data_IF_898688103145
#
_entry.id   IF_898688103145
#
_cell.length_a   1.000
_cell.length_b   1.000
_cell.length_c   1.000
_cell.angle_alpha   90.00
_cell.angle_beta   90.00
_cell.angle_gamma   90.00
#
_symmetry.space_group_name_H-M   'P 1'
#
loop_
_entity.id
_entity.type
_entity.pdbx_description
1 polymer ?
#
# COMPACT_ATOMS: atom_id res chain seq x y z
N UNK A 1 -62.50 -34.33 30.89
CA UNK A 1 -61.99 -33.03 30.43
C UNK A 1 -60.96 -32.34 31.47
N UNK A 2 -59.85 -31.56 30.56
CA UNK A 2 -58.78 -31.24 31.20
C UNK A 2 -57.38 -32.25 31.17
N UNK A 3 -57.10 -32.39 29.97
CA UNK A 3 -55.24 -33.28 29.80
C UNK A 3 -54.47 -32.96 29.14
N UNK A 4 -55.64 -32.24 27.74
CA UNK A 4 -54.85 -31.98 26.39
C UNK A 4 -54.14 -30.73 25.74
N UNK A 5 -54.21 -29.76 26.65
CA UNK A 5 -53.88 -28.52 26.34
C UNK A 5 -52.71 -27.97 26.63
N UNK A 6 -51.79 -28.63 27.33
CA UNK A 6 -50.58 -28.03 27.59
C UNK A 6 -49.19 -28.38 26.89
N UNK A 7 -49.48 -28.99 26.12
CA UNK A 7 -48.59 -30.01 25.10
C UNK A 7 -48.41 -28.71 23.87
N UNK A 8 -49.48 -28.23 23.47
CA UNK A 8 -49.47 -26.73 22.23
C UNK A 8 -48.65 -25.91 22.42
N UNK A 9 -48.59 -25.35 23.75
CA UNK A 9 -48.18 -24.18 23.79
C UNK A 9 -46.25 -23.78 24.21
N UNK A 10 -46.35 -25.26 24.15
CA UNK A 10 -44.07 -25.56 24.36
C UNK A 10 -43.50 -25.28 23.32
N UNK A 11 -44.25 -26.30 21.83
CA UNK A 11 -43.47 -26.35 20.60
C UNK A 11 -43.66 -24.89 19.59
N UNK A 12 -43.92 -23.95 20.45
CA UNK A 12 -44.18 -22.74 19.35
C UNK A 12 -43.21 -21.52 19.62
N UNK A 13 -43.02 -21.86 20.99
CA UNK A 13 -41.99 -21.15 21.50
C UNK A 13 -40.60 -21.23 21.45
N UNK A 14 -40.38 -22.65 20.81
CA UNK A 14 -38.68 -22.93 20.60
C UNK A 14 -38.72 -22.57 19.11
N UNK A 15 -39.19 -22.12 17.68
CA UNK A 15 -39.22 -21.89 16.76
C UNK A 15 -38.90 -20.44 16.21
N UNK A 16 -38.81 -20.07 17.31
CA UNK A 16 -38.55 -18.21 17.60
C UNK A 16 -36.91 -18.18 17.99
N UNK A 17 -36.32 -19.01 18.17
CA UNK A 17 -35.16 -18.66 18.45
C UNK A 17 -34.02 -18.69 17.16
N UNK A 18 -33.61 -17.68 16.89
CA UNK A 18 -32.29 -17.66 16.36
C UNK A 18 -32.28 -17.61 14.63
N UNK A 19 -32.76 -17.19 14.45
CA UNK A 19 -32.37 -15.94 12.66
C UNK A 19 -31.56 -14.66 13.18
N UNK A 20 -30.28 -15.41 14.31
CA UNK A 20 -29.22 -14.65 13.91
C UNK A 20 -28.51 -14.46 12.78
N UNK A 21 -28.99 -13.91 12.25
CA UNK A 21 -28.00 -13.28 10.83
C UNK A 21 -26.91 -12.69 11.13
N UNK A 22 -26.04 -13.81 11.41
CA UNK A 22 -24.25 -13.68 11.46
C UNK A 22 -24.30 -12.67 10.15
N UNK A 23 -23.75 -11.49 10.01
CA UNK A 23 -23.30 -10.75 9.47
C UNK A 23 -21.28 -11.42 9.29
N UNK A 24 -21.84 -12.68 8.74
CA UNK A 24 -20.20 -13.00 8.11
C UNK A 24 -20.08 -11.53 7.69
N UNK A 25 -18.88 -11.01 8.33
CA UNK A 25 -17.47 -10.41 7.50
C UNK A 25 -16.91 -11.17 6.76
N UNK A 26 -17.22 -10.33 5.66
CA UNK A 26 -16.68 -11.59 4.58
C UNK A 26 -15.15 -11.35 4.91
N UNK A 27 -14.69 -12.48 5.00
CA UNK A 27 -13.41 -13.11 5.66
C UNK A 27 -12.69 -12.50 4.99
N UNK A 28 -11.32 -11.45 4.58
CA UNK A 28 -10.65 -10.94 3.86
C UNK A 28 -10.17 -12.39 2.91
N UNK A 29 -9.70 -12.14 1.62
CA UNK A 29 -9.25 -13.14 0.50
C UNK A 29 -8.04 -12.72 0.44
N UNK A 30 -7.04 -13.72 1.05
CA UNK A 30 -5.48 -13.58 0.88
C UNK A 30 -4.81 -14.11 -0.02
N UNK A 31 -3.69 -13.42 -0.56
CA UNK A 31 -2.60 -14.07 -1.42
C UNK A 31 -2.80 -15.74 -1.22
N UNK A 32 -2.60 -16.19 0.02
CA UNK A 32 -2.53 -17.79 0.03
C UNK A 32 -3.81 -18.12 -0.44
N UNK A 33 -4.94 -17.86 -0.47
CA UNK A 33 -6.14 -18.09 -1.26
C UNK A 33 -5.81 -18.70 -2.50
N UNK A 34 -4.82 -18.39 -3.24
CA UNK A 34 -4.71 -18.05 -4.68
C UNK A 34 -5.46 -17.63 -5.75
N UNK A 35 -6.50 -16.81 -5.90
CA UNK A 35 -7.95 -16.70 -6.20
C UNK A 35 -7.64 -14.71 -6.34
N UNK A 36 -6.72 -14.48 -5.63
CA UNK A 36 -6.28 -13.23 -5.88
C UNK A 36 -5.47 -12.73 -7.19
N UNK A 37 -5.72 -11.38 -7.95
CA UNK A 37 -5.45 -11.40 -9.42
C UNK A 37 -4.31 -9.84 -9.44
N UNK A 38 -3.48 -9.77 -10.00
CA UNK A 38 -2.84 -8.40 -10.65
C UNK A 38 -4.42 -8.35 -11.72
N UNK A 39 -3.78 -6.41 -11.52
CA UNK A 39 -4.30 -5.44 -12.82
C UNK A 39 -4.40 -6.39 -13.97
N UNK A 40 -3.12 -6.87 -14.30
CA UNK A 40 -3.23 -8.09 -15.45
C UNK A 40 -3.93 -9.30 -16.14
N UNK A 41 -5.01 -9.33 -14.66
CA UNK A 41 -5.48 -10.71 -14.72
C UNK A 41 -4.40 -11.84 -14.10
N UNK A 42 -3.53 -11.80 -13.62
CA UNK A 42 -2.71 -12.98 -13.12
C UNK A 42 -3.00 -13.12 -12.25
N UNK A 43 -2.64 -14.51 -11.24
CA UNK A 43 -2.80 -14.80 -10.13
C UNK A 43 -1.71 -14.27 -9.43
N UNK A 44 -1.99 -13.72 -8.32
CA UNK A 44 -0.86 -13.37 -7.21
C UNK A 44 -0.41 -14.59 -6.67
N UNK A 45 1.22 -14.29 -6.47
CA UNK A 45 1.27 -15.49 -5.66
C UNK A 45 2.26 -15.04 -4.44
N UNK A 46 2.88 -16.24 -3.96
CA UNK A 46 3.79 -15.67 -2.23
C UNK A 46 5.17 -15.17 -2.56
N UNK A 47 5.39 -14.68 -2.20
CA UNK A 47 7.10 -14.30 -2.24
C UNK A 47 6.77 -13.02 -3.63
N UNK A 48 8.09 -13.21 -4.00
CA UNK A 48 8.13 -12.10 -5.21
C UNK A 48 7.82 -12.29 -6.54
N UNK A 49 7.05 -11.72 -7.09
CA UNK A 49 6.76 -11.92 -8.51
C UNK A 49 8.15 -11.95 -9.51
N UNK A 50 7.72 -12.33 -10.70
CA UNK A 50 8.92 -11.55 -11.63
C UNK A 50 9.19 -9.99 -11.83
N UNK A 51 8.40 -9.39 -11.24
CA UNK A 51 9.00 -7.76 -11.76
C UNK A 51 9.75 -7.40 -10.10
N UNK A 52 9.60 -7.93 -9.13
CA UNK A 52 10.61 -7.79 -8.01
C UNK A 52 9.27 -7.61 -7.12
N UNK A 53 7.86 -7.62 -7.02
CA UNK A 53 6.98 -6.95 -5.96
C UNK A 53 6.85 -8.53 -4.89
N UNK A 54 7.19 -7.87 -4.14
CA UNK A 54 6.37 -9.05 -2.73
C UNK A 54 5.47 -8.21 -2.01
N UNK A 55 4.16 -8.46 -2.45
CA UNK A 55 2.67 -8.09 -1.84
C UNK A 55 3.04 -8.47 -0.22
N UNK A 56 3.31 -9.69 0.09
CA UNK A 56 2.99 -9.91 1.37
C UNK A 56 3.55 -9.08 2.33
N UNK A 57 5.01 -8.79 1.71
CA UNK A 57 6.32 -8.19 2.88
C UNK A 57 6.17 -6.55 2.17
N UNK A 58 5.42 -6.20 1.39
CA UNK A 58 4.94 -5.00 1.84
C UNK A 58 6.87 -4.20 1.04
N UNK A 59 7.17 -4.63 -0.12
CA UNK A 59 8.35 -4.53 -0.82
C UNK A 59 8.34 -4.39 -1.99
N UNK A 60 9.40 -3.87 -2.94
CA UNK A 60 9.50 -3.97 -4.00
C UNK A 60 11.14 -3.51 -4.25
N UNK A 61 11.89 -4.74 -5.16
CA UNK A 61 12.98 -4.58 -4.89
C UNK A 61 13.27 -5.10 -6.41
N UNK A 62 14.17 -3.97 -7.39
CA UNK A 62 14.01 -4.03 -9.11
C UNK A 62 14.54 -3.24 -9.65
N UNK A 63 14.50 -3.28 -10.79
CA UNK A 63 15.15 -2.08 -11.86
C UNK A 63 13.57 -0.76 -12.16
N UNK A 64 13.81 0.85 -11.89
CA UNK A 64 12.91 1.56 -11.67
C UNK A 64 11.36 1.07 -12.92
N UNK A 65 11.75 0.30 -13.97
CA UNK A 65 10.85 0.23 -15.03
C UNK A 65 10.11 -1.25 -14.80
N UNK A 66 10.87 -1.91 -13.37
CA UNK A 66 10.36 -2.73 -13.52
C UNK A 66 8.72 -2.73 -12.88
N UNK A 67 9.13 -2.17 -11.81
CA UNK A 67 7.63 -1.12 -11.30
C UNK A 67 6.67 -1.36 -11.86
N UNK A 68 6.98 -0.67 -13.29
CA UNK A 68 5.84 -0.52 -13.96
C UNK A 68 5.59 -1.03 -15.17
N UNK A 69 5.84 -2.34 -15.34
CA UNK A 69 5.88 -3.91 -16.21
C UNK A 69 6.84 -3.20 -17.18
N UNK A 70 7.85 -2.44 -17.61
CA UNK A 70 8.32 -1.86 -18.56
C UNK A 70 8.35 -0.96 -19.65
N UNK A 71 7.28 -0.41 -18.91
CA UNK A 71 6.58 0.63 -19.30
C UNK A 71 7.40 1.93 -20.51
N UNK A 72 6.80 2.63 -21.43
CA UNK A 72 7.95 2.89 -23.08
C UNK A 72 7.91 4.22 -21.55
N UNK A 73 7.07 4.79 -21.03
CA UNK A 73 7.38 5.94 -20.70
C UNK A 73 8.80 6.03 -19.42
N UNK A 74 8.70 4.89 -18.80
CA UNK A 74 9.97 4.48 -17.74
C UNK A 74 11.39 4.57 -18.13
N UNK A 75 11.93 4.39 -19.80
CA UNK A 75 13.12 3.62 -20.74
C UNK A 75 14.22 4.30 -19.76
N UNK A 76 13.69 5.70 -19.91
CA UNK A 76 15.19 6.61 -19.17
C UNK A 76 16.03 6.26 -18.21
N UNK A 77 15.53 5.10 -17.23
CA UNK A 77 15.44 5.18 -16.00
C UNK A 77 15.59 3.54 -15.64
N UNK A 78 15.47 2.60 -16.79
CA UNK A 78 15.31 1.29 -16.77
C UNK A 78 16.61 0.53 -16.27
N UNK A 79 17.91 1.35 -16.17
CA UNK A 79 19.06 0.82 -15.57
C UNK A 79 18.91 1.28 -14.17
N UNK A 80 18.23 2.11 -13.95
CA UNK A 80 18.40 2.35 -11.85
C UNK A 80 17.48 1.74 -11.04
N UNK A 81 18.34 1.01 -10.26
CA UNK A 81 17.58 0.50 -9.09
C UNK A 81 16.81 1.74 -8.35
N UNK A 82 15.74 0.64 -7.54
CA UNK A 82 14.18 0.91 -7.06
C UNK A 82 13.96 0.07 -5.82
N UNK A 83 14.01 0.40 -4.74
CA UNK A 83 13.72 -0.29 -3.76
C UNK A 83 12.31 0.51 -3.05
N UNK A 84 11.50 -0.07 -2.56
CA UNK A 84 10.05 0.22 -2.27
C UNK A 84 9.29 -0.55 -1.00
N UNK A 85 8.94 0.46 -0.46
CA UNK A 85 8.28 -0.08 1.13
C UNK A 85 7.01 0.46 1.23
N UNK A 86 6.06 0.21 1.75
CA UNK A 86 4.62 0.13 1.73
C UNK A 86 4.07 -0.25 3.39
N UNK A 87 2.86 0.10 3.74
CA UNK A 87 1.93 -0.43 4.27
C UNK A 87 0.47 -0.90 3.75
N UNK A 88 -0.17 -1.76 4.86
CA UNK A 88 -1.61 -1.96 3.89
C UNK A 88 -2.57 -1.06 3.86
N UNK A 89 -2.52 0.36 4.13
CA UNK A 89 -3.17 0.99 3.48
C UNK A 89 -2.59 2.16 2.26
N UNK A 90 -1.60 1.31 1.80
CA UNK A 90 -1.25 2.52 0.61
C UNK A 90 -1.67 1.00 -0.26
N UNK A 91 -0.92 -0.39 0.02
CA UNK A 91 -1.66 -1.35 -0.93
C UNK A 91 -1.83 -2.49 0.08
N UNK A 92 -2.73 -3.43 0.28
CA UNK A 92 -2.93 -4.68 1.18
C UNK A 92 -2.20 -5.66 0.78
N UNK A 93 -1.92 -6.74 0.87
CA UNK A 93 -1.76 -8.15 0.83
C UNK A 93 -3.23 -9.04 0.60
N UNK A 94 -4.60 -8.23 0.98
CA UNK A 94 -5.38 -8.67 1.04
C UNK A 94 -6.82 -8.10 0.10
N UNK A 95 -7.71 -9.06 -0.36
CA UNK A 95 -8.89 -8.31 -0.99
C UNK A 95 -10.18 -8.35 0.15
N UNK A 96 -10.50 -7.32 1.08
CA UNK A 96 -11.84 -7.26 2.11
C UNK A 96 -12.75 -6.67 1.38
N UNK A 97 -12.78 -6.15 -0.12
CA UNK A 97 -14.19 -5.39 -0.78
C UNK A 97 -14.94 -6.29 -1.24
N UNK A 98 -13.79 -7.47 -1.81
CA UNK A 98 -14.91 -8.32 -3.04
C UNK A 98 -14.36 -8.44 -4.29
N UNK A 99 -13.49 -7.23 -4.69
CA UNK A 99 -13.28 -7.06 -6.02
C UNK A 99 -12.17 -7.95 -6.66
N UNK A 100 -11.50 -9.01 -5.85
CA UNK A 100 -11.03 -9.79 -6.14
C UNK A 100 -9.37 -9.06 -6.44
N UNK A 101 -9.15 -8.21 -6.21
CA UNK A 101 -7.45 -7.16 -6.28
C UNK A 101 -7.41 -6.55 -4.99
N UNK A 102 -6.04 -6.61 -4.51
CA UNK A 102 -5.72 -6.24 -3.80
C UNK A 102 -5.85 -4.78 -2.97
N UNK A 103 -6.72 -4.33 -1.84
CA UNK A 103 -7.21 -3.15 -1.19
C UNK A 103 -5.99 -2.05 -1.40
N UNK A 104 -6.88 -1.35 -1.55
CA UNK A 104 -6.22 0.10 -1.52
C UNK A 104 -6.90 1.49 -0.67
N UNK A 105 -6.46 1.85 0.22
CA UNK A 105 -6.77 2.30 1.62
C UNK A 105 -8.63 1.38 1.90
N UNK A 106 -8.33 1.02 2.17
CA UNK A 106 -9.53 0.19 2.48
C UNK A 106 -10.27 0.88 3.43
N UNK A 107 -11.59 1.01 3.62
CA UNK A 107 -12.04 1.57 4.76
C UNK A 107 -12.62 3.09 4.78
N UNK A 108 -11.82 3.66 3.70
CA UNK A 108 -12.03 5.21 3.34
C UNK A 108 -12.06 5.45 1.79
N UNK A 109 -12.94 6.85 1.58
CA UNK A 109 -13.21 6.91 -0.14
C UNK A 109 -11.80 7.37 -1.07
N UNK A 110 -10.80 7.51 -0.30
CA UNK A 110 -9.35 8.26 -1.02
C UNK A 110 -8.18 7.49 -0.19
N UNK A 111 -7.11 8.05 -0.33
CA UNK A 111 -5.33 7.99 0.45
C UNK A 111 -6.10 9.05 1.74
N UNK A 112 -6.82 10.03 1.67
CA UNK A 112 -6.54 11.42 2.42
C UNK A 112 -7.81 10.60 3.79
N UNK A 113 -6.44 10.69 4.83
CA UNK A 113 -6.98 10.44 6.19
C UNK A 113 -6.37 8.57 6.65
N UNK A 114 -5.86 8.11 5.65
CA UNK A 114 -5.83 6.37 5.51
C UNK A 114 -4.40 6.04 6.43
N UNK A 115 -4.08 7.02 6.59
CA UNK A 115 -2.28 6.54 6.70
C UNK A 115 -1.74 5.90 6.18
N UNK A 116 -1.93 6.07 4.64
CA UNK A 116 -0.90 5.03 3.86
C UNK A 116 0.29 5.78 3.66
N UNK A 117 0.87 4.84 3.71
CA UNK A 117 2.77 6.03 3.05
C UNK A 117 3.64 4.69 2.35
N UNK A 118 4.15 5.34 1.82
CA UNK A 118 5.38 4.88 0.66
C UNK A 118 6.95 5.51 1.04
N UNK A 119 7.98 4.79 1.07
CA UNK A 119 9.15 4.68 0.62
C UNK A 119 9.92 4.61 -0.54
N UNK A 120 10.53 5.59 -1.24
CA UNK A 120 10.86 4.62 -2.58
C UNK A 120 12.64 5.41 -2.45
N UNK A 121 13.20 4.63 -2.49
CA UNK A 121 14.85 4.79 -2.47
C UNK A 121 15.23 3.99 -3.61
N UNK A 122 16.22 5.00 -4.62
CA UNK A 122 16.61 4.92 -6.12
C UNK A 122 17.66 4.89 -6.09
N UNK A 123 18.89 4.56 -7.14
CA UNK A 123 20.13 4.82 -7.22
C UNK A 123 19.98 4.22 -8.65
N UNK A 124 21.51 5.22 -8.87
CA UNK A 124 21.65 5.00 -10.24
C UNK A 124 23.31 5.55 -10.72
N UNK A 125 23.40 5.68 -11.93
CA UNK A 125 25.21 6.19 -12.58
C UNK A 125 24.55 6.64 -13.74
N UNK A 126 25.30 7.55 -14.02
CA UNK A 126 25.53 8.29 -15.10
C UNK A 126 27.36 8.61 -15.59
N UNK A 127 27.65 8.98 -16.73
CA UNK A 127 28.72 9.60 -17.48
C UNK A 127 28.58 11.28 -17.31
N UNK A 128 29.50 11.99 -16.38
CA UNK A 128 29.26 13.42 -16.56
C UNK A 128 30.28 14.19 -17.79
N UNK A 129 30.37 15.54 -18.20
CA UNK A 129 30.80 15.73 -19.15
C UNK A 129 32.29 15.59 -19.62
N UNK A 130 33.18 15.33 -18.74
CA UNK A 130 34.48 14.35 -18.85
C UNK A 130 34.39 12.97 -18.65
N UNK A 131 33.36 12.36 -19.22
CA UNK A 131 33.41 10.92 -19.51
C UNK A 131 33.56 10.17 -17.84
N UNK A 132 33.55 10.52 -16.64
CA UNK A 132 33.62 10.23 -15.46
C UNK A 132 32.22 9.57 -15.24
N UNK A 133 32.29 8.65 -14.57
CA UNK A 133 31.61 7.86 -14.19
C UNK A 133 30.70 8.58 -12.39
N UNK A 134 29.67 8.95 -12.32
CA UNK A 134 29.23 9.88 -11.38
C UNK A 134 27.79 8.73 -10.87
N UNK A 135 27.46 8.56 -9.28
CA UNK A 135 26.67 8.03 -8.74
C UNK A 135 25.96 8.97 -8.23
N UNK A 136 24.52 8.51 -8.08
CA UNK A 136 23.67 9.83 -7.62
C UNK A 136 22.55 8.35 -6.72
N UNK A 137 21.74 9.01 -5.71
CA UNK A 137 20.73 8.38 -4.89
C UNK A 137 19.92 9.35 -3.72
N UNK A 138 18.50 8.81 -4.36
CA UNK A 138 17.40 9.68 -3.75
C UNK A 138 16.27 8.62 -3.20
N UNK A 139 16.41 9.28 -1.49
CA UNK A 139 15.73 8.51 -0.84
C UNK A 139 13.94 9.76 0.01
N UNK A 140 12.79 9.40 -0.80
CA UNK A 140 11.95 9.74 -0.11
C UNK A 140 10.82 9.18 0.51
N UNK A 141 10.05 9.64 1.79
CA UNK A 141 9.26 9.38 2.46
C UNK A 141 7.99 10.01 1.96
N UNK A 142 6.50 9.39 1.82
CA UNK A 142 5.26 9.94 1.28
C UNK A 142 4.47 9.60 2.04
N UNK A 143 3.63 10.31 2.52
CA UNK A 143 2.06 10.23 3.75
C UNK A 143 0.92 10.29 3.24
N UNK A 144 0.17 9.48 3.31
CA UNK A 144 -1.30 10.47 2.54
C UNK A 144 -1.54 11.60 3.83
N UNK A 145 -2.45 12.73 3.13
CA UNK A 145 -3.12 13.93 4.05
C UNK A 145 -3.67 13.83 4.83
N UNK A 146 -3.53 14.21 6.14
CA UNK A 146 -4.42 14.41 7.40
C UNK A 146 -6.09 14.44 7.16
N UNK A 147 -7.08 13.91 7.29
CA UNK A 147 -8.27 14.17 6.52
C UNK A 147 -8.96 15.69 7.50
N UNK A 148 -7.97 15.99 8.33
CA UNK A 148 -8.70 17.55 9.11
C UNK A 148 -7.53 18.38 8.34
N UNK A 149 -6.83 18.27 7.14
CA UNK A 149 -6.56 19.47 6.65
C UNK A 149 -5.05 19.58 6.74
N UNK A 150 -4.04 19.16 7.79
CA UNK A 150 -3.24 19.80 8.34
C UNK A 150 -2.04 19.73 7.63
N UNK A 151 -1.48 20.59 7.37
CA UNK A 151 -0.11 20.36 6.30
C UNK A 151 0.74 19.80 6.63
N UNK A 152 1.15 19.15 6.20
CA UNK A 152 2.35 17.91 6.90
C UNK A 152 3.70 18.21 5.82
N UNK A 153 3.32 18.72 4.93
CA UNK A 153 4.42 18.84 3.94
C UNK A 153 4.11 19.26 2.58
N UNK A 154 4.76 19.61 1.13
CA UNK A 154 4.87 19.24 0.31
C UNK A 154 3.79 18.11 -0.10
N UNK A 155 2.65 19.03 -0.97
CA UNK A 155 1.62 18.31 -1.19
C UNK A 155 2.48 17.62 -2.79
N UNK A 156 1.81 16.35 -3.35
CA UNK A 156 2.13 15.49 -4.03
C UNK A 156 1.05 14.51 -4.58
N UNK A 157 0.30 14.79 -6.21
CA UNK A 157 -0.26 13.70 -6.67
C UNK A 157 -1.94 14.28 -5.55
N UNK A 158 -1.72 15.73 -5.08
CA UNK A 158 -3.32 15.85 -4.50
C UNK A 158 -3.91 15.40 -2.61
N UNK A 159 -3.68 13.65 -2.69
CA UNK A 159 -3.52 13.47 -1.76
C UNK A 159 -2.27 12.64 -0.71
N UNK A 160 -1.20 12.95 -1.16
CA UNK A 160 -0.12 12.65 -0.19
C UNK A 160 1.28 13.86 -0.13
N UNK A 161 1.63 13.76 1.08
CA UNK A 161 3.01 14.92 1.46
C UNK A 161 3.84 13.96 1.63
N UNK A 162 5.14 15.24 0.98
CA UNK A 162 6.53 14.58 1.06
C UNK A 162 7.09 14.75 2.51
N UNK A 163 7.23 13.92 3.54
CA UNK A 163 7.53 14.30 4.98
C UNK A 163 9.38 14.02 5.15
N UNK A 164 9.65 13.11 4.23
CA UNK A 164 11.68 13.45 3.68
C UNK A 164 12.12 12.92 2.65
N UNK A 165 13.00 13.56 2.34
CA UNK A 165 13.71 13.65 0.97
C UNK A 165 15.01 13.86 1.36
N UNK A 166 15.90 12.86 0.68
CA UNK A 166 17.56 13.17 0.90
C UNK A 166 17.79 12.81 -1.05
N UNK A 167 18.71 13.62 -0.80
CA UNK A 167 19.38 13.26 -2.40
C UNK A 167 21.17 13.44 -2.00
N UNK A 168 21.84 12.20 -2.71
CA UNK A 168 22.91 12.39 -3.22
C UNK A 168 23.51 12.30 -4.55
N UNK A 169 24.68 13.08 -5.01
CA UNK A 169 25.09 13.17 -6.13
C UNK A 169 26.33 13.23 -6.28
N UNK A 170 27.95 12.36 -6.34
CA UNK A 170 29.15 12.74 -6.44
C UNK A 170 29.27 13.75 -7.76
N UNK A 171 28.39 13.60 -8.83
CA UNK A 171 28.98 15.01 -10.05
C UNK A 171 28.72 16.20 -9.53
N UNK A 172 27.63 16.40 -8.62
CA UNK A 172 27.27 17.70 -8.49
C UNK A 172 27.55 18.03 -7.04
N UNK A 173 27.94 16.49 -6.37
CA UNK A 173 28.42 17.45 -5.32
C UNK A 173 27.48 17.49 -4.15
N UNK A 174 26.09 17.40 -4.35
CA UNK A 174 25.04 17.56 -4.00
C UNK A 174 24.96 16.43 -2.81
N UNK A 175 24.27 16.84 -1.62
CA UNK A 175 24.53 15.54 -0.33
C UNK A 175 23.60 16.04 0.75
N UNK A 176 23.00 14.88 1.24
CA UNK A 176 22.19 15.17 2.64
C UNK A 176 20.17 15.71 2.13
N UNK A 177 19.89 15.97 3.23
CA UNK A 177 18.16 15.85 3.38
C UNK A 177 18.19 17.24 2.50
N UNK A 178 17.45 17.04 1.22
CA UNK A 178 16.52 18.15 0.56
C UNK A 178 15.14 18.68 1.09
N UNK A 179 14.38 17.64 2.19
CA UNK A 179 13.35 17.90 2.89
C UNK A 179 13.37 17.50 3.99
N UNK A 180 13.06 17.68 4.95
CA UNK A 180 12.62 17.16 6.65
C UNK A 180 11.06 17.55 7.15
N UNK A 181 9.88 17.18 7.22
CA UNK A 181 8.73 17.58 7.57
C UNK A 181 9.25 17.93 8.91
N UNK A 182 8.37 19.68 9.71
CA UNK A 182 8.60 19.59 11.12
C UNK A 182 7.62 18.93 12.11
N UNK A 183 6.77 18.47 11.14
CA UNK A 183 6.00 17.27 12.25
C UNK A 183 6.54 15.80 12.36
N UNK A 184 7.62 15.74 12.03
CA UNK A 184 8.73 14.23 11.90
C UNK A 184 8.99 13.33 10.92
N UNK A 185 9.41 12.74 10.66
CA UNK A 185 9.90 11.78 9.40
C UNK A 185 9.43 10.30 9.97
N UNK A 186 8.71 9.93 11.21
CA UNK A 186 8.11 8.73 11.72
C UNK A 186 6.85 8.51 11.31
N UNK A 187 6.69 7.53 10.55
CA UNK A 187 5.45 7.03 10.32
C UNK A 187 4.64 6.99 11.68
N UNK A 188 4.55 6.55 12.24
CA UNK A 188 3.92 6.10 13.82
C UNK A 188 3.15 7.22 14.21
N UNK A 189 3.50 8.51 13.63
CA UNK A 189 2.65 9.70 14.02
C UNK A 189 1.45 10.06 12.76
N UNK A 190 1.35 8.81 12.01
CA UNK A 190 0.62 9.12 10.82
C UNK A 190 -0.46 7.49 10.59
N UNK A 191 -0.24 7.21 10.81
CA UNK A 191 -1.08 5.69 11.13
C UNK A 191 -2.61 6.05 11.67
N UNK A 192 -3.37 5.34 10.59
CA UNK A 192 -4.86 5.34 10.75
C UNK A 192 -5.13 5.49 12.75
N UNK A 193 -6.12 6.29 13.10
CA UNK A 193 -6.56 6.08 14.21
C UNK A 193 -7.30 5.05 14.34
#
# INVERSE_FOLDING_TARGET
MKKSLLFVFFTIAVLVMLAVTSTVFAQCTTIQDGTLLTSDGRTIVTGYDEWGYNYQAHIFNGKYCDAYRDASWCQGWADDDLEMKWNDAWLSNKDCDGDNLLDRHYGFDSYIGSGAWLTNHQKGVYLDANGKKQRWSYFVKIVAIPADGTEIGPVIWGEFAIIQEVYNDTGTGEHGILYLSPYGAGFGRFSPH
#
